data_IF_931455230024
#
_entry.id   IF_931455230024
#
_cell.length_a   1.000
_cell.length_b   1.000
_cell.length_c   1.000
_cell.angle_alpha   90.00
_cell.angle_beta   90.00
_cell.angle_gamma   90.00
#
_symmetry.space_group_name_H-M   'P 1'
#
loop_
_entity.id
_entity.type
_entity.pdbx_description
1 polymer ?
#
# COMPACT_ATOMS: atom_id res chain seq x y z
N UNK A 1 -24.34 16.16 39.84
CA UNK A 1 -23.36 16.47 38.46
C UNK A 1 -22.30 15.39 38.46
N UNK A 2 -22.66 14.49 37.57
CA UNK A 2 -21.65 13.36 36.83
C UNK A 2 -21.74 13.53 35.80
N UNK A 3 -20.69 13.34 35.46
CA UNK A 3 -19.67 13.41 33.66
C UNK A 3 -20.18 11.52 33.57
N UNK A 4 -20.53 11.02 32.62
CA UNK A 4 -20.72 9.80 32.19
C UNK A 4 -19.30 10.27 30.95
N UNK A 5 -19.10 8.97 30.61
CA UNK A 5 -17.59 8.32 30.23
C UNK A 5 -17.62 8.74 28.79
N UNK A 6 -16.10 9.18 28.33
CA UNK A 6 -15.52 9.34 26.71
C UNK A 6 -15.56 8.08 26.33
N UNK A 7 -16.73 7.85 25.67
CA UNK A 7 -16.64 6.51 24.23
C UNK A 7 -15.85 7.37 23.17
N UNK A 8 -14.77 7.79 22.96
CA UNK A 8 -14.52 7.91 21.78
C UNK A 8 -12.78 8.34 21.04
N UNK A 9 -12.06 6.71 22.07
CA UNK A 9 -10.75 6.21 21.54
C UNK A 9 -10.76 4.99 20.16
N UNK A 10 -11.62 3.59 21.08
CA UNK A 10 -11.82 2.64 20.72
C UNK A 10 -12.41 2.69 19.14
N UNK A 11 -13.40 3.06 19.13
CA UNK A 11 -14.35 3.25 17.92
C UNK A 11 -13.22 3.75 16.28
N UNK A 12 -12.52 4.02 16.57
CA UNK A 12 -12.09 4.88 15.87
C UNK A 12 -10.60 4.27 15.58
N UNK A 13 -9.96 3.60 16.18
CA UNK A 13 -8.94 2.21 15.91
C UNK A 13 -9.79 1.47 15.33
N UNK A 14 -11.09 1.20 15.91
CA UNK A 14 -11.82 -0.46 14.75
C UNK A 14 -11.53 0.34 13.50
N UNK A 15 -11.96 1.27 13.04
CA UNK A 15 -12.47 1.77 12.11
C UNK A 15 -10.95 2.06 10.94
N UNK A 16 -9.72 2.05 11.51
CA UNK A 16 -8.46 2.16 11.20
C UNK A 16 -8.10 1.05 11.09
N UNK A 17 -8.50 -0.02 11.78
CA UNK A 17 -8.18 -1.47 11.83
C UNK A 17 -8.63 -2.32 10.73
N UNK A 18 -10.37 -2.00 10.17
CA UNK A 18 -11.48 -2.50 9.51
C UNK A 18 -10.59 -1.85 7.49
N UNK A 19 -10.29 -0.49 7.74
CA UNK A 19 -9.90 0.08 6.79
C UNK A 19 -8.71 -0.84 5.98
N UNK A 20 -7.66 -1.01 6.88
CA UNK A 20 -6.30 -1.73 6.49
C UNK A 20 -6.89 -3.30 6.02
N UNK A 21 -8.05 -4.15 6.77
CA UNK A 21 -8.04 -4.98 6.63
C UNK A 21 -8.74 -5.14 4.95
N UNK A 22 -9.57 -3.83 4.57
CA UNK A 22 -10.13 -3.81 3.53
C UNK A 22 -9.22 -3.90 2.06
N UNK A 23 -7.98 -3.17 2.38
CA UNK A 23 -7.05 -2.64 1.62
C UNK A 23 -6.39 -4.26 1.38
N UNK A 24 -5.68 -4.26 2.44
CA UNK A 24 -4.80 -5.89 2.37
C UNK A 24 -5.51 -6.99 1.47
N UNK A 25 -7.26 -7.14 2.11
CA UNK A 25 -8.29 -8.27 1.07
C UNK A 25 -8.19 -7.64 -0.21
N UNK A 26 -8.05 -6.11 -0.68
CA UNK A 26 -8.49 -5.90 -2.27
C UNK A 26 -7.12 -5.78 -2.94
N UNK A 27 -6.17 -5.99 -2.43
CA UNK A 27 -4.66 -6.59 -3.06
C UNK A 27 -4.84 -7.81 -3.19
N UNK A 28 -5.26 -8.41 -2.61
CA UNK A 28 -5.28 -9.69 -2.57
C UNK A 28 -6.18 -9.84 -4.34
N UNK A 29 -7.34 -9.44 -3.63
CA UNK A 29 -8.31 -9.72 -4.75
C UNK A 29 -8.15 -9.43 -6.00
N UNK A 30 -7.45 -8.45 -6.46
CA UNK A 30 -6.96 -7.24 -7.39
C UNK A 30 -5.78 -8.46 -8.05
N UNK A 31 -4.97 -9.13 -7.40
CA UNK A 31 -4.15 -9.61 -8.28
C UNK A 31 -4.13 -11.01 -8.40
N UNK A 32 -5.51 -11.23 -8.54
CA UNK A 32 -6.17 -12.37 -9.07
C UNK A 32 -7.39 -12.75 -9.60
N UNK A 33 -8.20 -11.60 -9.94
CA UNK A 33 -9.25 -11.02 -10.71
C UNK A 33 -9.22 -9.61 -11.40
N UNK A 34 -8.34 -9.08 -11.52
CA UNK A 34 -7.93 -7.69 -12.30
C UNK A 34 -8.69 -6.81 -11.63
N UNK A 35 -8.92 -5.68 -11.85
CA UNK A 35 -9.84 -4.68 -11.59
C UNK A 35 -11.40 -4.48 -11.63
N UNK A 36 -11.73 -5.40 -12.47
CA UNK A 36 -13.39 -6.15 -12.29
C UNK A 36 -13.29 -6.80 -10.77
N UNK A 37 -12.70 -6.81 -9.75
CA UNK A 37 -13.17 -7.90 -8.70
C UNK A 37 -14.14 -7.38 -8.05
N UNK A 38 -14.78 -8.22 -7.62
CA UNK A 38 -16.01 -8.18 -6.75
C UNK A 38 -15.69 -7.40 -5.52
N UNK A 39 -16.56 -6.36 -5.42
CA UNK A 39 -16.24 -5.63 -3.92
C UNK A 39 -16.59 -6.39 -2.71
N UNK A 40 -18.00 -7.47 -3.07
CA UNK A 40 -18.52 -8.26 -1.90
C UNK A 40 -17.21 -9.31 -1.40
N UNK A 41 -16.77 -10.01 -2.65
CA UNK A 41 -15.57 -10.72 -2.54
C UNK A 41 -14.61 -9.92 -1.17
N UNK A 42 -14.00 -8.95 -1.80
CA UNK A 42 -12.90 -8.29 -1.10
C UNK A 42 -13.79 -7.98 0.61
N UNK A 43 -14.58 -7.91 1.07
CA UNK A 43 -15.36 -7.27 1.85
C UNK A 43 -15.53 -8.88 2.91
N UNK A 44 -16.01 -10.02 2.57
CA UNK A 44 -16.19 -11.50 2.77
C UNK A 44 -14.41 -11.52 3.44
N UNK A 45 -13.28 -11.28 2.14
CA UNK A 45 -11.94 -12.25 2.87
C UNK A 45 -11.79 -10.65 3.76
N UNK A 46 -12.11 -9.43 4.07
CA UNK A 46 -11.62 -8.36 4.74
C UNK A 46 -12.26 -9.15 6.47
N UNK A 47 -13.35 -10.02 6.09
CA UNK A 47 -14.29 -10.22 7.56
C UNK A 47 -14.78 -8.87 7.94
N UNK A 48 -15.10 -8.31 6.86
CA UNK A 48 -15.86 -6.83 6.73
C UNK A 48 -17.54 -6.82 6.60
N UNK A 49 -18.50 -6.09 6.61
CA UNK A 49 -20.03 -6.12 6.36
C UNK A 49 -19.53 -5.28 5.23
N UNK A 50 -20.40 -5.52 4.44
CA UNK A 50 -20.59 -4.60 3.10
C UNK A 50 -21.02 -3.39 3.18
N UNK A 51 -22.00 -2.71 4.27
CA UNK A 51 -22.27 -1.74 4.65
C UNK A 51 -20.84 -0.84 5.01
N UNK A 52 -19.99 -1.70 5.73
CA UNK A 52 -18.54 -0.74 6.47
C UNK A 52 -17.98 -0.83 5.25
N UNK A 53 -17.29 -1.79 4.58
CA UNK A 53 -16.91 -0.98 2.82
C UNK A 53 -17.22 -0.05 2.86
N UNK A 54 -18.49 0.54 2.52
CA UNK A 54 -19.14 1.31 1.37
C UNK A 54 -18.93 2.35 2.20
N UNK A 55 -19.25 2.75 3.76
CA UNK A 55 -18.40 3.81 4.76
C UNK A 55 -17.53 3.71 4.39
N UNK A 56 -16.27 3.08 4.16
CA UNK A 56 -15.19 3.66 4.48
C UNK A 56 -14.70 3.77 2.36
N UNK A 57 -15.32 3.22 1.70
CA UNK A 57 -14.89 3.46 0.17
C UNK A 57 -16.22 3.57 -0.67
N UNK A 58 -16.72 4.85 -0.74
CA UNK A 58 -18.42 4.62 -1.39
C UNK A 58 -18.31 4.71 -2.54
N UNK A 59 -17.49 4.30 -3.71
CA UNK A 59 -17.15 4.14 -4.51
C UNK A 59 -16.17 2.98 -5.09
N UNK A 60 -15.52 2.27 -6.51
CA UNK A 60 -15.00 1.26 -6.47
C UNK A 60 -13.86 1.87 -6.76
N UNK A 61 -13.82 3.06 -7.29
CA UNK A 61 -12.54 4.05 -7.73
C UNK A 61 -12.11 4.39 -6.28
N UNK A 62 -13.09 4.66 -5.19
CA UNK A 62 -12.29 5.34 -3.92
C UNK A 62 -11.30 4.48 -3.31
N UNK A 63 -12.00 2.75 -3.50
CA UNK A 63 -11.30 1.67 -3.26
C UNK A 63 -9.69 1.49 -3.65
N UNK A 64 -9.59 1.74 -5.12
CA UNK A 64 -8.66 1.35 -6.07
C UNK A 64 -7.51 2.61 -6.02
N UNK A 65 -8.05 3.46 -6.13
CA UNK A 65 -6.98 4.57 -5.63
C UNK A 65 -6.58 4.67 -4.17
N UNK A 66 -7.10 4.38 -2.65
CA UNK A 66 -6.31 3.76 -1.85
C UNK A 66 -5.65 2.84 -1.78
N UNK A 67 -5.97 1.76 -2.58
CA UNK A 67 -4.74 0.77 -2.63
C UNK A 67 -3.72 1.18 -3.56
N UNK A 68 -4.02 1.45 -4.77
CA UNK A 68 -2.84 2.07 -5.27
C UNK A 68 -1.88 3.27 -4.74
N UNK A 69 -2.33 4.35 -3.78
CA UNK A 69 -1.78 5.00 -3.04
C UNK A 69 -0.65 4.40 -1.88
N UNK A 70 -1.41 2.68 -1.30
CA UNK A 70 -0.95 2.05 0.01
C UNK A 70 0.50 1.48 -0.93
N UNK A 71 0.41 1.14 -2.56
CA UNK A 71 1.11 0.59 -3.21
C UNK A 71 2.40 1.48 -3.38
N UNK A 72 2.15 2.63 -3.89
CA UNK A 72 2.99 3.56 -3.97
C UNK A 72 4.18 4.18 -2.85
N UNK A 73 3.10 3.84 -1.09
CA UNK A 73 4.11 4.43 -0.75
C UNK A 73 4.53 2.59 0.15
N UNK A 74 4.59 1.57 -0.03
CA UNK A 74 5.09 0.41 -0.09
C UNK A 74 6.66 0.40 -0.87
N UNK A 75 6.12 0.77 -2.19
CA UNK A 75 7.44 0.99 -2.97
C UNK A 75 8.70 2.20 -2.83
N UNK A 76 8.07 3.28 -2.39
CA UNK A 76 8.94 4.00 -1.74
C UNK A 76 9.71 3.99 -0.59
N UNK A 77 9.28 3.38 0.49
CA UNK A 77 9.70 2.33 1.89
C UNK A 77 10.77 1.50 1.11
N UNK A 78 10.67 0.95 0.76
CA UNK A 78 11.40 -0.15 -0.18
C UNK A 78 12.89 0.53 -0.92
N UNK A 79 12.61 1.59 -1.71
CA UNK A 79 13.07 2.40 -2.43
C UNK A 79 14.23 3.19 -1.42
N UNK A 80 13.41 3.34 -0.40
CA UNK A 80 14.59 4.55 0.77
C UNK A 80 15.62 3.48 1.67
N UNK A 81 14.72 2.23 1.80
CA UNK A 81 15.62 1.03 2.30
C UNK A 81 16.86 0.35 1.48
N UNK A 82 16.40 0.49 0.18
CA UNK A 82 17.63 0.09 -0.56
C UNK A 82 18.35 0.93 -0.54
N UNK A 83 18.39 2.16 -0.42
CA UNK A 83 19.33 3.34 -0.78
C UNK A 83 20.03 3.66 0.47
N UNK A 84 19.06 3.52 1.77
CA UNK A 84 20.31 3.54 2.88
C UNK A 84 21.13 2.26 3.02
N UNK A 85 21.15 0.82 2.44
CA UNK A 85 22.09 -0.27 2.36
C UNK A 85 23.10 0.11 1.14
N UNK A 86 24.41 0.13 1.40
CA UNK A 86 25.35 0.55 0.67
C UNK A 86 25.72 -0.82 -0.45
N UNK A 87 24.89 -1.71 0.04
CA UNK A 87 25.20 -3.00 -1.20
C UNK A 87 24.25 -3.69 -1.52
N UNK A 88 23.04 -2.52 -1.39
CA UNK A 88 21.46 -3.44 -2.22
C UNK A 88 21.87 -3.12 -3.81
N UNK A 89 22.50 -2.45 -4.08
CA UNK A 89 23.13 -2.20 -5.56
C UNK A 89 23.82 -3.62 -6.14
N UNK A 90 24.38 -4.27 -5.57
CA UNK A 90 24.81 -5.18 -5.20
C UNK A 90 24.16 -7.17 -5.38
N UNK A 91 22.88 -6.58 -4.90
CA UNK A 91 22.09 -7.76 -4.52
C UNK A 91 21.00 -8.34 -5.50
N UNK A 92 21.00 -6.71 -6.45
CA UNK A 92 20.31 -7.38 -7.62
C UNK A 92 20.72 -8.18 -8.79
N UNK A 93 19.58 -9.45 -9.03
CA UNK A 93 19.30 -10.24 -9.91
C UNK A 93 20.02 -9.86 -11.08
N UNK A 94 21.02 -10.49 -12.14
CA UNK A 94 21.96 -9.78 -13.43
C UNK A 94 21.10 -9.71 -14.52
N UNK A 95 19.50 -10.49 -14.07
CA UNK A 95 18.49 -10.07 -15.65
C UNK A 95 17.90 -8.71 -15.40
N UNK A 96 18.01 -7.85 -14.39
CA UNK A 96 17.72 -6.44 -14.34
C UNK A 96 18.40 -5.25 -14.46
N UNK A 97 19.73 -5.48 -15.03
CA UNK A 97 20.35 -4.63 -15.53
C UNK A 97 20.09 -3.46 -16.64
N UNK A 98 19.05 -4.14 -17.67
CA UNK A 98 18.18 -3.15 -18.24
C UNK A 98 17.69 -1.77 -17.15
N UNK A 99 17.94 -1.62 -15.97
CA UNK A 99 17.07 -0.79 -15.28
C UNK A 99 18.14 -0.30 -14.50
N UNK A 100 19.93 -0.50 -14.86
CA UNK A 100 20.68 0.73 -13.93
C UNK A 100 20.82 1.79 -14.25
N UNK A 101 20.68 3.02 -13.03
CA UNK A 101 20.15 4.16 -13.24
C UNK A 101 22.29 4.25 -14.06
N UNK A 102 22.05 5.30 -15.25
CA UNK A 102 23.73 4.99 -16.08
C UNK A 102 23.70 6.46 -15.06
N UNK A 103 25.08 5.69 -14.20
CA UNK A 103 26.60 6.78 -13.99
C UNK A 103 26.69 7.34 -15.17
N UNK A 104 27.19 8.96 -15.48
CA UNK A 104 27.40 9.65 -16.26
C UNK A 104 29.11 9.06 -16.25
N UNK A 105 29.59 9.29 -16.97
CA UNK A 105 31.04 9.07 -16.92
C UNK A 105 31.85 10.42 -16.46
N UNK A 106 32.36 10.13 -15.17
CA UNK A 106 33.10 11.46 -14.65
C UNK A 106 34.46 11.70 -15.52
N UNK A 107 34.45 12.71 -16.44
CA UNK A 107 35.04 13.40 -16.94
C UNK A 107 36.46 13.27 -16.51
N UNK A 108 37.55 12.53 -15.88
CA UNK A 108 38.56 13.01 -15.61
C UNK A 108 39.89 13.85 -16.93
N UNK A 109 39.79 14.80 -16.12
CA UNK A 109 40.64 15.73 -17.11
C UNK A 109 42.25 15.13 -17.18
N UNK A 110 43.06 15.38 -18.04
CA UNK A 110 44.39 14.75 -17.56
C UNK A 110 45.32 16.49 -17.65
N UNK A 111 46.20 16.21 -17.04
CA UNK A 111 47.00 17.50 -16.49
C UNK A 111 47.77 17.63 -18.17
#
# INVERSE_FOLDING_TARGET
>A
MGVAPEVRPALRSDARRNRQRLLDAAKVVMREHGLDASLGEIARRAGVGNATLYRHFPTREALWEAVFADFGSELLQLGERALANPDAGRRWPASSRRCAPHSPPTRRSPT
#
